data_IF_859301526306
#
_entry.id   IF_859301526306
#
_cell.length_a   1.000
_cell.length_b   1.000
_cell.length_c   1.000
_cell.angle_alpha   90.00
_cell.angle_beta   90.00
_cell.angle_gamma   90.00
#
_symmetry.space_group_name_H-M   'P 1'
#
loop_
_entity.id
_entity.type
_entity.pdbx_description
1 polymer ?
#
# COMPACT_ATOMS: atom_id res chain seq x y z
N UNK A 1 -6.56 0.77 0.20
CA UNK A 1 -7.04 0.70 1.79
C UNK A 1 -6.93 1.71 2.38
N UNK A 2 -7.61 2.40 3.36
CA UNK A 2 -7.09 3.95 4.12
C UNK A 2 -7.27 3.61 5.46
N UNK A 3 -6.05 3.89 6.66
CA UNK A 3 -5.84 3.62 7.88
C UNK A 3 -5.35 4.85 8.08
N UNK A 4 -5.87 5.25 9.44
CA UNK A 4 -5.47 6.47 9.88
C UNK A 4 -4.33 6.70 10.72
N UNK A 5 -3.64 5.60 10.84
CA UNK A 5 -2.18 5.46 11.91
C UNK A 5 -1.63 4.39 11.47
N UNK A 6 -0.12 4.53 11.84
CA UNK A 6 0.93 3.46 11.30
C UNK A 6 0.20 2.11 12.16
N UNK A 7 0.32 2.54 13.39
CA UNK A 7 -0.08 1.42 14.55
C UNK A 7 -1.38 0.53 14.12
N UNK A 8 -2.82 1.50 13.42
CA UNK A 8 -3.54 0.59 12.59
C UNK A 8 -3.52 -0.13 11.52
N UNK A 9 -2.67 0.20 10.86
CA UNK A 9 -1.95 -0.66 9.52
C UNK A 9 -0.91 -1.26 9.85
N UNK A 10 -0.30 -1.70 10.71
CA UNK A 10 0.48 -2.43 11.64
C UNK A 10 -0.63 -3.77 12.36
N UNK A 11 -1.72 -3.30 12.81
CA UNK A 11 -2.90 -4.43 13.27
C UNK A 11 -3.53 -4.90 12.22
N UNK A 12 -3.54 -4.22 11.20
CA UNK A 12 -3.99 -5.24 9.69
C UNK A 12 -2.71 -5.84 9.01
N UNK A 13 -1.92 -5.72 9.13
CA UNK A 13 -0.60 -6.86 9.09
C UNK A 13 -0.49 -7.93 9.68
N UNK A 14 -0.56 -7.71 11.29
CA UNK A 14 -0.24 -8.09 11.79
C UNK A 14 -1.75 -9.58 11.99
N UNK A 15 -2.82 -8.86 11.69
CA UNK A 15 -4.29 -10.15 11.42
C UNK A 15 -3.80 -10.89 10.27
N UNK A 16 -3.59 -9.67 9.27
CA UNK A 16 -3.65 -11.33 7.86
C UNK A 16 -2.15 -12.16 8.20
N UNK A 17 -1.36 -11.71 8.37
CA UNK A 17 -0.26 -12.48 8.99
C UNK A 17 -0.88 -14.12 9.61
N UNK A 18 -1.41 -13.97 10.67
CA UNK A 18 -2.16 -14.19 12.10
C UNK A 18 -3.05 -15.52 10.73
N UNK A 19 -3.94 -14.93 9.82
CA UNK A 19 -5.16 -15.34 9.18
C UNK A 19 -4.45 -16.34 7.94
N UNK A 20 -3.63 -16.25 7.66
CA UNK A 20 -2.95 -16.86 6.70
C UNK A 20 -3.39 -16.58 5.23
N UNK A 21 -2.80 -16.81 4.20
CA UNK A 21 -2.49 -16.59 2.47
C UNK A 21 -3.94 -17.21 2.18
N UNK A 22 -4.08 -18.00 2.14
CA UNK A 22 -5.86 -19.19 1.96
C UNK A 22 -6.91 -18.51 2.68
N UNK A 23 -6.91 -17.11 3.29
CA UNK A 23 -8.31 -17.07 3.47
C UNK A 23 -7.85 -15.14 3.45
N UNK A 24 -7.10 -14.97 2.32
CA UNK A 24 -7.05 -13.04 2.02
C UNK A 24 -7.91 -13.10 0.54
N UNK A 25 -8.80 -13.90 0.20
CA UNK A 25 -10.08 -13.89 -0.56
C UNK A 25 -10.88 -13.57 0.51
N UNK A 26 -11.25 -14.19 1.55
CA UNK A 26 -12.42 -14.01 2.74
C UNK A 26 -12.40 -12.81 3.48
N UNK A 27 -10.94 -12.63 3.19
CA UNK A 27 -10.96 -10.68 4.10
C UNK A 27 -11.31 -9.79 2.98
N UNK A 28 -11.00 -10.07 1.74
CA UNK A 28 -11.07 -8.94 0.57
C UNK A 28 -12.60 -8.79 0.72
N UNK A 29 -13.26 -10.03 0.86
CA UNK A 29 -14.61 -9.86 0.39
C UNK A 29 -15.84 -9.23 1.49
N UNK A 30 -15.34 -9.77 3.05
CA UNK A 30 -16.11 -9.42 4.08
C UNK A 30 -15.85 -7.25 4.40
N UNK A 31 -14.23 -7.66 3.62
CA UNK A 31 -14.68 -5.75 3.82
C UNK A 31 -14.97 -4.80 2.36
N UNK A 32 -15.31 -5.70 1.22
CA UNK A 32 -15.94 -5.59 0.23
C UNK A 32 -14.37 -4.52 -0.94
N UNK A 33 -13.52 -5.24 -0.37
CA UNK A 33 -12.04 -4.65 -0.92
C UNK A 33 -11.67 -5.23 -2.26
N UNK A 34 -11.54 -4.54 -3.04
CA UNK A 34 -10.50 -5.42 -4.58
C UNK A 34 -9.51 -4.91 -3.94
N UNK A 35 -7.99 -5.92 -3.91
CA UNK A 35 -6.93 -5.63 -3.96
C UNK A 35 -5.89 -5.75 -5.14
N UNK A 36 -5.34 -5.44 -5.11
CA UNK A 36 -4.27 -5.79 -6.41
C UNK A 36 -3.77 -7.44 -6.50
N UNK A 37 -4.13 -7.81 -5.46
CA UNK A 37 -3.48 -9.58 -5.70
C UNK A 37 -5.13 -10.34 -6.00
N UNK A 38 -6.26 -9.70 -5.81
CA UNK A 38 -7.16 -10.09 -6.42
C UNK A 38 -7.59 -9.74 -7.62
N UNK A 39 -7.43 -8.67 -8.14
CA UNK A 39 -7.51 -8.41 -9.64
C UNK A 39 -6.38 -8.74 -10.55
N UNK A 40 -5.51 -8.90 -10.06
CA UNK A 40 -3.95 -8.81 -10.93
C UNK A 40 -2.80 -10.07 -11.06
N UNK A 41 -3.48 -10.88 -9.74
CA UNK A 41 -2.67 -12.25 -9.91
C UNK A 41 -3.14 -13.16 -10.76
N UNK A 42 -1.84 -13.55 -11.60
CA UNK A 42 -2.01 -14.26 -12.98
C UNK A 42 -2.07 -13.53 -14.41
N UNK A 43 -2.22 -12.32 -14.11
CA UNK A 43 -1.89 -11.47 -15.43
C UNK A 43 -0.67 -11.67 -15.96
N UNK A 44 -0.66 -11.64 -17.34
CA UNK A 44 1.12 -11.27 -17.67
C UNK A 44 1.88 -10.33 -17.10
N UNK A 45 1.02 -9.61 -16.23
CA UNK A 45 1.60 -8.22 -16.14
C UNK A 45 1.68 -8.21 -14.12
N UNK A 46 1.97 -9.67 -13.79
CA UNK A 46 2.23 -9.68 -12.48
C UNK A 46 3.60 -9.55 -12.30
N UNK A 47 4.13 -8.53 -11.91
CA UNK A 47 5.06 -8.48 -11.29
C UNK A 47 5.61 -9.62 -10.70
N UNK A 48 6.88 -10.79 -11.20
CA UNK A 48 7.50 -11.67 -10.57
C UNK A 48 8.37 -11.50 -9.21
N UNK A 49 8.09 -10.54 -8.37
CA UNK A 49 8.55 -9.61 -7.41
C UNK A 49 7.72 -9.71 -6.40
N UNK A 50 6.01 -9.65 -6.49
CA UNK A 50 5.52 -10.07 -5.57
C UNK A 50 5.44 -10.92 -5.02
N UNK A 51 6.38 -11.48 -4.34
CA UNK A 51 6.16 -12.48 -3.46
C UNK A 51 5.44 -12.34 -2.48
N UNK A 52 4.90 -11.56 -1.46
CA UNK A 52 4.28 -10.65 -0.68
C UNK A 52 2.90 -11.20 -0.72
N UNK A 53 1.94 -11.95 -0.76
CA UNK A 53 0.68 -12.07 -0.99
C UNK A 53 -0.68 -11.18 -0.25
N UNK A 54 0.51 -10.96 1.36
CA UNK A 54 0.01 -9.94 2.53
C UNK A 54 0.03 -8.33 1.84
N UNK A 55 1.63 -8.42 1.68
CA UNK A 55 1.07 -7.06 0.95
C UNK A 55 0.52 -6.67 0.19
N UNK A 56 0.05 -7.22 -0.93
CA UNK A 56 -0.65 -7.51 -2.32
C UNK A 56 -2.07 -7.05 -1.74
N UNK A 57 -2.68 -8.01 -0.88
CA UNK A 57 -4.15 -7.81 -0.69
C UNK A 57 -4.68 -6.34 0.18
N UNK A 58 -3.05 -5.76 0.67
CA UNK A 58 -3.48 -4.22 1.43
C UNK A 58 -3.52 -3.13 0.27
N UNK A 59 -2.80 -2.95 -0.99
CA UNK A 59 -2.76 -2.42 -1.74
C UNK A 59 -4.14 -1.87 -2.49
N UNK A 60 -4.55 -1.29 -3.40
CA UNK A 60 -5.27 -1.43 -4.27
C UNK A 60 -5.18 -1.66 -5.50
N UNK A 61 -5.68 -1.85 -6.46
CA UNK A 61 -5.75 -2.40 -7.72
C UNK A 61 -4.35 -1.85 -8.65
N UNK A 62 -4.77 -0.42 -8.27
CA UNK A 62 -3.93 0.68 -9.21
C UNK A 62 -2.37 0.62 -8.04
N UNK A 63 -2.15 0.13 -7.35
CA UNK A 63 -0.73 0.28 -6.40
C UNK A 63 -0.79 0.92 -4.92
N UNK A 64 -1.93 1.50 -4.78
CA UNK A 64 -1.83 2.30 -3.76
C UNK A 64 -2.55 2.03 -2.53
N UNK A 65 -1.72 2.66 -1.34
CA UNK A 65 -2.12 2.18 -0.03
C UNK A 65 -1.94 3.35 0.59
N UNK A 66 -3.09 3.80 1.24
CA UNK A 66 -3.01 5.61 2.17
C UNK A 66 -3.02 5.18 3.77
N UNK A 67 -1.97 5.43 4.35
CA UNK A 67 -1.70 5.61 5.98
C UNK A 67 -1.49 7.31 6.61
N UNK A 68 -2.86 7.28 7.16
CA UNK A 68 -2.30 8.96 7.95
C UNK A 68 -2.49 9.75 6.68
N UNK A 69 -1.83 10.86 6.42
CA UNK A 69 -1.59 11.80 5.82
C UNK A 69 -0.63 11.45 4.95
N UNK A 70 -0.70 10.15 4.31
CA UNK A 70 0.49 9.65 3.55
C UNK A 70 -0.54 8.83 2.37
N UNK A 71 -0.52 9.17 0.98
CA UNK A 71 -0.41 8.34 -0.04
C UNK A 71 0.63 7.51 -0.20
N UNK A 72 0.55 5.81 -0.45
CA UNK A 72 1.71 5.17 -1.08
C UNK A 72 1.44 4.90 -2.21
N UNK A 73 2.52 4.98 -2.99
CA UNK A 73 2.19 4.44 -4.64
C UNK A 73 3.43 3.51 -4.99
N UNK A 74 3.03 1.88 -4.86
CA UNK A 74 4.21 1.10 -5.40
C UNK A 74 4.36 1.07 -6.99
N UNK A 75 6.01 0.94 -7.11
CA UNK A 75 6.67 0.39 -8.44
C UNK A 75 7.31 -0.73 -8.40
N UNK A 76 6.18 -1.46 -8.83
CA UNK A 76 6.75 -2.70 -9.02
C UNK A 76 8.25 -3.03 -9.90
N UNK A 77 7.87 -2.39 -10.92
CA UNK A 77 8.87 -2.53 -11.89
C UNK A 77 10.22 -1.73 -11.59
N UNK A 78 10.19 -1.05 -10.56
CA UNK A 78 11.61 -0.22 -10.04
C UNK A 78 12.00 -0.42 -8.28
N UNK A 79 10.75 -1.41 -8.07
CA UNK A 79 11.22 -2.16 -6.71
C UNK A 79 11.15 -0.67 -5.61
N UNK A 80 10.21 0.06 -6.20
CA UNK A 80 10.33 1.69 -4.99
C UNK A 80 8.78 2.10 -4.53
N UNK A 81 9.02 2.66 -3.76
CA UNK A 81 7.76 3.31 -3.31
C UNK A 81 7.79 4.83 -3.27
N UNK A 82 6.40 5.20 -3.11
CA UNK A 82 6.62 6.89 -3.71
C UNK A 82 5.31 7.01 -2.53
N UNK A 83 5.63 7.73 -1.59
CA UNK A 83 5.01 8.46 -0.63
C UNK A 83 4.81 10.21 -0.68
N UNK A 84 3.75 10.10 -1.25
CA UNK A 84 2.73 11.48 -1.31
C UNK A 84 2.51 12.27 -0.04
N UNK A 85 2.16 13.27 0.36
CA UNK A 85 1.74 13.95 1.34
C UNK A 85 0.90 14.66 1.02
N UNK A 86 -0.57 14.15 1.74
CA UNK A 86 -2.44 14.62 1.56
C UNK A 86 -2.10 15.91 2.32
N UNK A 87 -2.99 17.10 1.77
CA UNK A 87 -3.56 17.56 2.59
C UNK A 87 -5.08 17.35 2.81
N UNK A 88 -5.57 18.11 3.93
CA UNK A 88 -6.70 17.95 4.55
C UNK A 88 -7.92 17.50 2.86
N UNK A 89 -7.76 18.43 2.35
CA UNK A 89 -8.61 18.67 1.22
C UNK A 89 -8.56 17.27 0.18
N UNK A 90 -7.04 16.88 0.50
CA UNK A 90 -6.87 15.70 -0.52
C UNK A 90 -7.30 14.29 0.23
N UNK A 91 -7.37 14.25 1.81
CA UNK A 91 -7.51 13.02 2.45
C UNK A 91 -8.95 12.41 2.16
N UNK A 92 -10.14 12.73 1.99
CA UNK A 92 -11.29 12.81 1.51
C UNK A 92 -11.33 12.28 0.01
N UNK A 93 -10.59 12.46 -0.75
CA UNK A 93 -10.25 11.97 -2.41
C UNK A 93 -10.05 10.42 -2.10
N UNK A 94 -11.11 9.73 -2.65
CA UNK A 94 -10.68 7.98 -3.62
C UNK A 94 -9.52 8.57 -4.16
N UNK A 95 -8.17 8.11 -3.84
CA UNK A 95 -7.36 7.24 -4.70
C UNK A 95 -6.77 7.76 -5.86
N UNK A 96 -8.30 8.06 -7.06
CA UNK A 96 -7.87 8.03 -8.68
C UNK A 96 -7.56 9.65 -8.83
N UNK A 97 -7.96 10.90 -7.92
CA UNK A 97 -7.04 12.54 -8.01
C UNK A 97 -6.14 12.83 -7.59
N UNK A 98 -4.68 12.39 -6.95
CA UNK A 98 -3.75 12.75 -6.45
C UNK A 98 -3.09 12.78 -7.80
N UNK A 99 -2.62 14.41 -7.86
CA UNK A 99 -1.59 15.11 -8.79
C UNK A 99 -0.59 15.34 -8.54
N UNK A 100 -0.31 14.85 -7.12
CA UNK A 100 1.21 15.70 -6.56
C UNK A 100 2.49 15.03 -7.36
N UNK A 101 2.71 15.47 -8.03
CA UNK A 101 3.94 14.98 -9.47
C UNK A 101 5.33 16.10 -8.98
N UNK A 102 4.85 16.43 -8.02
CA UNK A 102 6.04 17.86 -7.30
C UNK A 102 6.94 16.87 -6.00
N UNK A 103 5.94 16.49 -5.01
CA UNK A 103 6.94 15.98 -4.10
C UNK A 103 7.24 15.15 -3.80
N UNK A 104 7.14 13.28 -4.39
CA UNK A 104 7.41 12.40 -3.62
C UNK A 104 8.41 12.13 -2.92
N UNK A 105 8.43 11.64 -1.79
CA UNK A 105 9.31 11.10 -1.36
C UNK A 105 9.70 9.70 -1.51
N UNK A 106 10.65 9.46 -2.13
CA UNK A 106 11.28 7.97 -2.47
C UNK A 106 11.70 7.07 -1.74
N UNK A 107 11.70 5.95 -1.49
CA UNK A 107 12.49 5.00 -0.86
C UNK A 107 12.47 3.32 -1.30
N UNK A 108 13.22 2.72 -1.31
CA UNK A 108 14.13 1.55 -1.41
C UNK A 108 12.68 0.53 -0.30
N UNK A 109 12.93 -0.57 -1.13
CA UNK A 109 11.95 -2.00 -0.53
C UNK A 109 13.16 -2.39 0.77
N UNK A 110 14.50 -2.26 1.09
CA UNK A 110 15.63 -1.96 2.28
C UNK A 110 15.22 -0.69 2.92
N UNK A 111 14.21 -0.11 2.89
CA UNK A 111 14.47 1.47 4.05
C UNK A 111 12.97 0.96 4.28
N UNK A 112 13.64 1.26 5.97
CA UNK A 112 11.83 1.76 6.60
C UNK A 112 11.34 3.28 6.39
N UNK A 113 10.22 2.85 5.38
CA UNK A 113 9.68 3.76 4.69
C UNK A 113 8.66 4.99 5.91
N UNK A 114 8.69 4.69 7.02
CA UNK A 114 8.06 5.52 7.88
C UNK A 114 9.25 6.02 8.98
N UNK A 115 10.61 5.52 8.99
CA UNK A 115 11.70 6.39 9.50
C UNK A 115 12.07 7.35 8.35
N UNK A 116 12.25 6.71 6.83
CA UNK A 116 12.30 8.02 6.05
C UNK A 116 11.14 9.20 5.98
N UNK A 117 10.21 8.85 6.06
CA UNK A 117 9.59 9.70 6.20
C UNK A 117 9.47 10.89 7.72
N UNK A 118 10.06 10.47 8.61
CA UNK A 118 9.91 10.85 9.71
C UNK A 118 11.45 11.62 9.91
N UNK A 119 12.53 11.63 8.52
CA UNK A 119 13.69 11.86 8.86
C UNK A 119 14.85 11.25 9.44
N UNK A 120 14.56 10.63 9.90
CA UNK A 120 15.95 8.95 10.45
C UNK A 120 15.96 8.25 8.79
N UNK A 121 16.91 8.46 8.27
CA UNK A 121 17.64 7.66 7.56
C UNK A 121 18.82 7.62 8.09
N UNK A 122 18.86 5.72 8.33
CA UNK A 122 20.18 5.03 9.31
C UNK A 122 20.70 4.24 7.67
#
# INVERSE_FOLDING_TARGET
>A
MVFESEEEFQKCIDFLANLGDENFPLFEEEIEFDSYRKVNKGASNWPAKIEDDLFATLINPEGFIQVENYLFKVDFSKEKTYAYVLDESEMELKSASITSEGNAIEFGWDEDGFAVLKGNRN
#
